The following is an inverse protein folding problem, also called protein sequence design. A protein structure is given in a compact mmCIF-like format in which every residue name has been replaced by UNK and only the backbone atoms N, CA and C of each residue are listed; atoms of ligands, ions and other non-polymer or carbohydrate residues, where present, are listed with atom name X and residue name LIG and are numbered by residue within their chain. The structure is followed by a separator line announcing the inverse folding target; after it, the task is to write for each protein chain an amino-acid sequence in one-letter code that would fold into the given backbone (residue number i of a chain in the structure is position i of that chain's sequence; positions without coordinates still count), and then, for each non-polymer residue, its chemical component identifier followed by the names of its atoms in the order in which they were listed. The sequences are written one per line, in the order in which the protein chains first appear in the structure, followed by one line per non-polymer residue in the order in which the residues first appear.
data_IF_727192573470
#
_entry.id   IF_727192573470
#
_cell.length_a   1.000
_cell.length_b   1.000
_cell.length_c   1.000
_cell.angle_alpha   90.00
_cell.angle_beta   90.00
_cell.angle_gamma   90.00
#
_symmetry.space_group_name_H-M   'P 1'
#
loop_
_entity.id
_entity.type
_entity.pdbx_description
1 polymer ?
#
# COMPACT_ATOMS: atom_id res chain seq x y z
N UNK A 1 -21.92 21.15 12.30
CA UNK A 1 -21.40 19.88 11.62
C UNK A 1 -21.22 18.81 13.51
N UNK A 2 -21.24 17.38 13.71
CA UNK A 2 -20.76 16.90 14.51
C UNK A 2 -19.36 16.91 14.17
N UNK A 3 -18.82 16.68 15.80
CA UNK A 3 -17.25 15.90 15.74
C UNK A 3 -16.76 15.02 15.23
N UNK A 4 -15.46 15.03 14.66
CA UNK A 4 -14.97 14.26 14.19
C UNK A 4 -14.47 12.83 15.28
N UNK A 5 -14.78 11.77 15.68
CA UNK A 5 -14.48 10.68 16.92
C UNK A 5 -14.03 9.61 16.22
N UNK A 6 -13.09 9.12 16.55
CA UNK A 6 -12.32 7.41 16.60
C UNK A 6 -12.86 6.92 17.49
N UNK A 7 -14.08 5.15 17.42
CA UNK A 7 -14.91 4.63 18.64
C UNK A 7 -13.63 3.48 18.33
N UNK A 8 -13.46 2.96 19.70
CA UNK A 8 -12.43 1.94 19.92
C UNK A 8 -13.07 0.64 19.74
N UNK A 9 -13.02 -0.28 18.66
CA UNK A 9 -13.75 -1.35 18.61
C UNK A 9 -13.23 -2.62 19.53
N UNK A 10 -14.17 -2.78 20.51
CA UNK A 10 -14.00 -3.51 21.52
C UNK A 10 -13.87 -4.77 21.41
N UNK A 11 -14.68 -5.40 20.42
CA UNK A 11 -14.50 -6.69 19.84
C UNK A 11 -13.09 -7.10 19.14
N UNK A 12 -12.16 -6.50 18.81
CA UNK A 12 -10.59 -6.63 18.30
C UNK A 12 -10.36 -7.47 19.67
N UNK A 13 -10.02 -8.34 19.10
CA UNK A 13 -9.11 -9.60 20.16
C UNK A 13 -7.47 -9.74 19.58
N UNK A 14 -7.13 -9.19 18.87
CA UNK A 14 -5.66 -9.14 18.44
C UNK A 14 -5.08 -8.11 19.53
N UNK A 15 -3.66 -8.39 19.52
CA UNK A 15 -2.90 -7.13 19.49
C UNK A 15 -2.77 -5.67 19.24
N UNK A 16 -2.64 -4.70 19.83
CA UNK A 16 -3.06 -3.44 19.55
C UNK A 16 -5.06 -2.94 19.47
N UNK A 17 -5.24 -1.64 19.22
CA UNK A 17 -6.07 -1.19 19.16
C UNK A 17 -6.58 -0.87 18.15
N UNK A 18 -7.86 -1.26 17.70
CA UNK A 18 -8.34 -1.01 16.16
C UNK A 18 -9.88 -0.06 16.60
N UNK A 19 -9.65 1.19 15.98
CA UNK A 19 -10.53 2.44 16.08
C UNK A 19 -11.40 2.12 14.76
N UNK A 20 -12.53 2.97 14.96
CA UNK A 20 -13.37 3.36 13.62
C UNK A 20 -14.11 4.77 13.90
N UNK A 21 -13.84 5.25 12.86
CA UNK A 21 -14.80 7.06 12.89
C UNK A 21 -16.39 6.28 12.94
N UNK A 22 -16.71 7.86 13.55
CA UNK A 22 -18.02 7.89 13.82
C UNK A 22 -19.01 7.92 12.80
N UNK A 23 -19.90 7.25 12.75
CA UNK A 23 -21.40 7.64 12.14
C UNK A 23 -21.63 8.80 11.81
N UNK A 24 -21.71 9.69 12.26
CA UNK A 24 -21.94 10.86 12.98
C UNK A 24 -21.36 11.33 12.31
N UNK A 25 -20.60 12.18 11.19
CA UNK A 25 -19.67 13.10 10.92
C UNK A 25 -19.22 13.50 9.82
N UNK A 26 -18.79 14.64 9.30
CA UNK A 26 -18.02 15.52 7.74
C UNK A 26 -16.82 15.16 7.75
N UNK A 27 -16.35 14.09 7.80
CA UNK A 27 -15.34 13.35 7.74
C UNK A 27 -15.44 13.07 6.39
N UNK A 28 -14.14 13.22 5.74
CA UNK A 28 -13.66 13.31 4.15
C UNK A 28 -14.28 11.55 3.99
N UNK A 29 -13.95 10.47 4.57
CA UNK A 29 -14.10 9.53 4.51
C UNK A 29 -14.27 8.87 5.79
N UNK A 30 -15.72 7.84 5.86
CA UNK A 30 -15.14 6.82 6.91
C UNK A 30 -13.81 5.99 7.16
N UNK A 31 -13.19 5.61 8.29
CA UNK A 31 -12.22 4.90 8.24
C UNK A 31 -11.97 4.18 9.25
N UNK A 32 -11.06 2.91 9.25
CA UNK A 32 -10.59 2.14 10.08
C UNK A 32 -9.08 2.83 10.37
N UNK A 33 -8.87 2.74 12.03
CA UNK A 33 -7.60 2.93 12.57
C UNK A 33 -6.89 1.46 12.97
N UNK A 34 -5.85 1.55 13.00
CA UNK A 34 -5.03 0.17 13.91
C UNK A 34 -4.09 1.30 14.72
N UNK A 35 -3.61 1.11 15.88
CA UNK A 35 -2.56 1.75 17.19
C UNK A 35 -2.19 0.37 17.76
N UNK A 36 -0.82 0.24 17.47
CA UNK A 36 0.31 -0.87 17.86
C UNK A 36 -0.10 -0.73 19.31
N UNK A 37 0.01 -2.06 20.12
CA UNK A 37 0.42 -1.57 21.94
C UNK A 37 1.60 -1.19 21.98
N UNK A 38 2.69 -1.46 21.75
CA UNK A 38 4.15 -1.08 22.00
C UNK A 38 4.43 0.34 21.07
N UNK A 39 5.16 1.60 21.43
CA UNK A 39 5.26 2.80 21.69
C UNK A 39 4.84 3.62 20.67
N UNK A 40 3.23 3.33 20.90
CA UNK A 40 2.42 4.83 21.00
C UNK A 40 2.62 5.95 21.88
N UNK A 41 3.16 5.63 23.19
CA UNK A 41 3.42 6.57 24.34
C UNK A 41 4.86 6.81 24.56
N UNK A 42 5.90 6.90 23.97
CA UNK A 42 6.81 6.63 24.33
C UNK A 42 7.76 7.93 23.79
N UNK A 43 7.22 8.70 22.42
CA UNK A 43 7.30 9.38 21.43
C UNK A 43 6.51 10.52 21.82
N UNK A 44 5.61 10.67 21.84
CA UNK A 44 4.31 11.98 22.08
C UNK A 44 3.65 12.88 20.94
N UNK A 45 4.61 12.64 19.47
CA UNK A 45 4.60 14.09 18.70
C UNK A 45 4.25 13.22 17.33
N UNK A 46 5.63 12.17 17.26
CA UNK A 46 5.66 11.39 15.71
C UNK A 46 5.48 10.22 15.71
N UNK A 47 4.79 9.72 14.65
CA UNK A 47 4.18 8.38 14.55
C UNK A 47 4.54 7.77 13.09
N UNK A 48 4.54 6.68 12.30
CA UNK A 48 4.88 6.31 11.16
C UNK A 48 3.52 5.61 10.68
N UNK A 49 3.03 6.21 9.73
CA UNK A 49 1.27 5.50 9.05
C UNK A 49 1.67 4.95 7.74
N UNK A 50 0.97 3.77 7.74
CA UNK A 50 0.78 3.29 6.69
C UNK A 50 -0.75 3.83 6.16
N UNK A 51 -1.05 4.56 5.10
CA UNK A 51 -1.92 4.89 4.46
C UNK A 51 -2.46 3.52 3.33
N UNK A 52 -3.64 3.03 3.49
CA UNK A 52 -4.07 1.75 2.56
C UNK A 52 -5.43 1.96 1.96
N UNK A 53 -5.14 1.75 0.47
CA UNK A 53 -6.01 1.76 -0.48
C UNK A 53 -6.85 0.65 -0.64
N UNK A 54 -8.06 0.33 -0.64
CA UNK A 54 -8.36 -1.56 -0.85
C UNK A 54 -9.28 -1.69 -2.07
N UNK A 55 -9.10 -2.50 -2.35
CA UNK A 55 -9.99 -2.80 -4.18
C UNK A 55 -11.44 -2.67 -3.64
N UNK A 56 -12.17 -3.21 -5.24
CA UNK A 56 -13.42 -2.88 -5.51
C UNK A 56 -14.48 -3.32 -4.21
N UNK A 57 -13.94 -4.90 -3.90
CA UNK A 57 -15.46 -5.86 -3.34
C UNK A 57 -15.36 -5.37 -1.89
N UNK A 58 -14.96 -4.36 -1.23
CA UNK A 58 -14.52 -4.13 0.28
C UNK A 58 -16.09 -3.17 0.53
N UNK A 59 -16.86 -4.05 1.60
CA UNK A 59 -17.96 -3.30 1.97
C UNK A 59 -17.75 -2.31 2.92
N UNK A 60 -17.39 -2.55 3.51
CA UNK A 60 -17.06 -1.02 4.56
C UNK A 60 -14.91 -1.38 5.71
N UNK A 61 -15.36 -0.67 6.12
CA UNK A 61 -14.01 -1.13 7.14
C UNK A 61 -13.44 -2.37 8.28
N UNK A 62 -14.52 -2.69 8.77
CA UNK A 62 -15.07 -3.88 9.55
C UNK A 62 -14.65 -5.19 8.98
N UNK A 63 -15.19 -4.99 7.75
CA UNK A 63 -15.03 -6.06 6.55
C UNK A 63 -13.67 -6.56 6.87
N UNK A 64 -12.46 -5.21 5.80
CA UNK A 64 -11.36 -4.97 5.42
C UNK A 64 -10.48 -5.98 6.14
N UNK A 65 -10.82 -5.03 7.85
CA UNK A 65 -9.79 -5.65 9.05
C UNK A 65 -9.94 -6.85 9.28
N UNK A 66 -11.05 -7.77 9.31
CA UNK A 66 -11.59 -8.96 9.84
C UNK A 66 -11.90 -10.13 8.99
N UNK A 67 -12.43 -10.11 7.62
CA UNK A 67 -12.66 -10.52 6.59
C UNK A 67 -12.25 -10.77 5.61
N UNK A 68 -11.99 -9.72 4.90
CA UNK A 68 -11.16 -9.73 3.64
C UNK A 68 -9.84 -10.78 3.35
N UNK A 69 -9.71 -11.37 2.26
CA UNK A 69 -8.89 -11.96 2.38
C UNK A 69 -7.64 -11.74 1.60
N UNK A 70 -7.46 -10.24 1.70
CA UNK A 70 -5.98 -9.56 2.05
C UNK A 70 -5.17 -9.96 3.10
N UNK A 71 -6.09 -9.74 4.32
CA UNK A 71 -5.69 -9.85 6.03
C UNK A 71 -4.95 -8.58 6.14
N UNK A 72 -5.04 -7.97 5.92
CA UNK A 72 -4.10 -6.84 5.98
C UNK A 72 -3.85 -6.24 7.43
N UNK A 73 -4.70 -6.24 8.88
CA UNK A 73 -4.75 -6.27 10.08
C UNK A 73 -3.96 -7.21 10.50
N UNK A 74 -4.15 -8.22 10.24
CA UNK A 74 -3.14 -9.55 10.60
C UNK A 74 -1.73 -9.30 10.18
N UNK A 75 -1.53 -8.51 8.93
CA UNK A 75 0.12 -8.96 8.28
C UNK A 75 0.96 -7.25 9.27
N UNK A 76 -0.06 -6.50 9.28
CA UNK A 76 0.27 -5.37 10.19
C UNK A 76 0.33 -5.82 11.78
N UNK A 77 -0.51 -6.43 12.26
CA UNK A 77 0.10 -6.78 13.83
C UNK A 77 1.19 -7.81 13.64
N UNK A 78 0.81 -8.99 13.09
CA UNK A 78 2.26 -9.86 13.06
C UNK A 78 3.45 -9.06 12.55
N UNK A 79 3.44 -8.44 11.98
CA UNK A 79 4.96 -7.36 11.82
C UNK A 79 5.43 -7.04 12.80
N UNK A 80 5.02 -6.64 14.01
CA UNK A 80 5.44 -5.94 15.46
C UNK A 80 6.23 -4.97 15.08
N UNK A 81 5.90 -4.01 13.97
CA UNK A 81 5.99 -2.54 13.59
C UNK A 81 5.47 -1.64 14.12
N UNK A 82 6.29 -0.85 14.52
CA UNK A 82 5.46 0.68 15.15
C UNK A 82 4.66 1.56 14.13
N UNK A 83 4.15 0.90 13.64
CA UNK A 83 3.11 1.35 12.67
C UNK A 83 1.35 1.56 12.74
N UNK A 84 1.01 2.63 12.79
CA UNK A 84 -0.50 3.04 13.01
C UNK A 84 -0.83 2.75 11.21
N UNK A 85 -1.79 1.83 11.29
CA UNK A 85 -2.27 1.34 9.83
C UNK A 85 -3.88 2.66 9.93
N UNK A 86 -4.08 3.04 8.87
CA UNK A 86 -5.01 4.18 8.28
C UNK A 86 -5.82 3.41 6.71
N UNK A 87 -6.93 3.40 7.08
CA UNK A 87 -7.75 2.50 5.80
C UNK A 87 -9.27 3.47 5.67
N UNK A 88 -8.99 4.19 5.00
CA UNK A 88 -9.94 4.85 4.20
C UNK A 88 -11.14 3.73 3.72
N UNK A 89 -12.54 4.14 3.82
CA UNK A 89 -13.94 3.72 3.06
C UNK A 89 -13.99 4.13 2.12
N UNK A 90 -13.62 3.03 0.86
CA UNK A 90 -13.61 3.81 -0.53
C UNK A 90 -14.95 3.51 -1.50
N UNK A 91 -15.96 2.64 -0.32
CA UNK A 91 -17.12 2.30 -0.90
C UNK A 91 -17.01 1.40 -1.51
N UNK A 92 -18.24 0.16 -1.83
CA UNK A 92 -18.72 -0.88 -2.41
C UNK A 92 -18.74 -0.85 -3.98
N UNK A 93 -18.30 -1.69 -4.85
CA UNK A 93 -18.58 -1.89 -5.57
C UNK A 93 -19.03 -3.26 -6.03
N UNK A 94 -20.46 -3.22 -6.05
CA UNK A 94 -21.43 -4.62 -6.14
C UNK A 94 -21.47 -4.83 -7.76
N UNK A 95 -22.17 -3.67 -8.41
CA UNK A 95 -21.82 -4.11 -9.95
C UNK A 95 -21.54 -2.53 -10.78
N UNK A 96 -22.12 -2.77 -12.27
CA UNK A 96 -22.17 -1.22 -12.92
C UNK A 96 -23.30 -0.41 -12.71
N UNK A 97 -24.04 -0.64 -12.37
CA UNK A 97 -25.43 -0.06 -11.93
C UNK A 97 -25.57 0.40 -10.28
N UNK A 98 -24.79 -0.19 -9.50
CA UNK A 98 -24.97 -0.18 -8.00
C UNK A 98 -23.16 0.18 -7.36
N UNK A 99 -22.88 0.52 -7.45
CA UNK A 99 -21.50 1.15 -6.80
C UNK A 99 -21.23 2.73 -5.97
N UNK A 100 -20.60 2.46 -4.92
CA UNK A 100 -20.42 3.62 -4.47
C UNK A 100 -18.33 4.00 -4.19
N UNK A 101 -18.23 2.79 -4.88
CA UNK A 101 -16.56 2.77 -4.81
C UNK A 101 -16.08 3.79 -5.91
N UNK A 102 -15.24 4.62 -4.88
CA UNK A 102 -14.37 6.09 -5.36
C UNK A 102 -12.78 5.76 -5.33
N UNK A 103 -11.86 4.88 -5.42
CA UNK A 103 -10.63 5.00 -5.40
C UNK A 103 -10.09 6.14 -5.36
N UNK A 104 -10.05 7.38 -6.08
CA UNK A 104 -9.71 8.92 -5.60
C UNK A 104 -10.37 9.50 -4.91
N UNK A 105 -11.12 9.25 -4.27
CA UNK A 105 -11.87 9.81 -3.07
C UNK A 105 -10.82 10.51 -2.20
N UNK A 106 -9.44 10.49 -1.84
CA UNK A 106 -8.92 11.21 -1.64
C UNK A 106 -7.82 12.00 -2.12
N UNK A 107 -7.89 12.21 -3.51
CA UNK A 107 -7.48 13.02 -4.85
C UNK A 107 -7.81 14.26 -4.74
N UNK A 108 -6.94 14.44 -5.45
CA UNK A 108 -7.53 16.08 -6.12
C UNK A 108 -7.03 17.93 -4.81
N UNK A 109 -6.84 18.35 -5.14
CA UNK A 109 -6.25 19.65 -4.44
C UNK A 109 -5.61 19.26 -3.35
N UNK A 110 -5.78 19.59 -1.79
CA UNK A 110 -4.87 18.92 -0.60
C UNK A 110 -6.17 17.97 0.00
N UNK A 111 -6.63 17.35 -0.67
CA UNK A 111 -7.41 16.23 -0.10
C UNK A 111 -7.18 15.42 0.67
N UNK A 112 -6.19 14.60 0.10
CA UNK A 112 -5.18 13.66 1.17
C UNK A 112 -4.78 14.11 2.41
N UNK A 113 -3.79 15.58 2.45
CA UNK A 113 -3.28 16.14 3.38
C UNK A 113 -4.75 16.69 4.92
N UNK A 114 -5.79 16.78 4.01
CA UNK A 114 -6.71 18.01 5.02
C UNK A 114 -7.63 16.01 5.23
N UNK A 115 -7.36 15.08 4.90
CA UNK A 115 -8.08 13.52 5.55
C UNK A 115 -7.07 12.98 6.27
N UNK A 116 -5.99 13.25 6.56
CA UNK A 116 -4.69 12.51 7.41
C UNK A 116 -5.13 13.76 8.50
N UNK A 117 -5.04 15.24 8.40
CA UNK A 117 -5.33 16.05 9.65
C UNK A 117 -6.31 15.34 10.16
N UNK A 118 -7.69 15.18 9.74
CA UNK A 118 -8.82 14.01 10.47
C UNK A 118 -8.65 13.56 11.42
N UNK A 119 -7.77 12.46 10.77
CA UNK A 119 -7.66 11.18 11.81
C UNK A 119 -6.42 11.16 12.29
N UNK A 120 -5.34 12.42 12.55
CA UNK A 120 -4.40 13.02 13.41
C UNK A 120 -4.92 13.39 14.47
N UNK A 121 -6.05 14.34 14.35
CA UNK A 121 -6.65 15.21 15.36
C UNK A 121 -7.72 14.24 16.10
N UNK A 122 -8.09 13.36 15.42
CA UNK A 122 -9.35 12.68 15.81
C UNK A 122 -8.47 11.66 16.82
N UNK A 123 -7.37 10.84 16.24
CA UNK A 123 -6.48 10.12 16.68
C UNK A 123 -5.67 11.14 18.32
N UNK A 124 -5.48 12.05 18.36
CA UNK A 124 -4.91 12.89 19.38
C UNK A 124 -5.99 12.83 20.32
N UNK A 125 -7.19 13.41 19.57
CA UNK A 125 -8.35 13.44 21.06
C UNK A 125 -8.63 11.72 21.55
N UNK A 126 -8.62 10.85 21.14
CA UNK A 126 -8.61 9.94 21.70
C UNK A 126 -7.61 9.45 22.69
N UNK A 127 -5.78 9.80 22.34
CA UNK A 127 -5.55 9.51 23.08
C UNK A 127 -5.40 10.29 24.18
N UNK A 128 -5.46 11.26 24.46
CA UNK A 128 -5.62 12.64 25.08
C UNK A 128 -6.93 12.03 26.32
N UNK A 129 -8.10 11.93 25.50
CA UNK A 129 -9.09 11.30 26.42
C UNK A 129 -9.21 10.17 27.22
N UNK A 130 -8.22 8.61 26.25
CA UNK A 130 -7.99 7.78 26.48
C UNK A 130 -7.20 7.52 28.16
N UNK A 131 -6.01 7.86 27.99
CA UNK A 131 -4.64 7.80 28.87
C UNK A 131 -4.14 8.90 29.69
N UNK A 132 -4.32 10.16 29.21
CA UNK A 132 -3.76 11.42 30.12
C UNK A 132 -4.89 12.00 30.46
N UNK A 133 -6.29 11.65 30.42
CA UNK A 133 -6.97 12.84 30.68
C UNK A 133 -7.19 13.58 31.90
N UNK A 134 -6.70 12.38 32.77
CA UNK A 134 -6.16 13.15 33.98
C UNK A 134 -5.09 14.34 34.70
N UNK A 135 -3.98 13.90 33.01
CA UNK A 135 -2.59 14.75 33.27
C UNK A 135 -2.75 15.83 32.53
N UNK A 136 -3.74 16.34 32.07
CA UNK A 136 -3.87 17.27 31.24
C UNK A 136 -3.31 19.02 31.76
N UNK A 137 -4.12 19.11 32.77
CA UNK A 137 -3.94 20.15 33.73
C UNK A 137 -2.59 20.33 34.13
N UNK A 138 -1.59 19.22 34.76
CA UNK A 138 -0.24 19.16 35.07
C UNK A 138 0.90 19.22 33.86
N UNK A 139 0.43 18.96 32.63
CA UNK A 139 1.26 19.02 31.69
C UNK A 139 1.49 20.81 31.45
N UNK A 140 0.52 21.77 31.42
CA UNK A 140 0.63 23.40 31.65
C UNK A 140 1.37 23.80 30.46
N UNK A 141 0.46 22.64 29.32
CA UNK A 141 0.50 23.25 27.45
C UNK A 141 -0.55 22.72 27.18
N UNK A 142 -0.79 23.36 25.69
CA UNK A 142 -1.72 22.09 25.15
C UNK A 142 -1.59 21.00 24.70
N UNK A 143 -2.51 20.44 24.27
CA UNK A 143 -2.75 18.81 24.27
C UNK A 143 -1.97 18.45 22.53
N UNK A 144 -1.09 17.25 22.93
CA UNK A 144 -0.06 16.54 22.34
C UNK A 144 -1.01 16.18 20.96
N UNK A 145 -0.13 16.88 19.69
CA UNK A 145 -0.66 16.62 18.38
C UNK A 145 -0.09 15.49 17.96
N UNK A 146 -0.36 14.57 16.95
CA UNK A 146 0.10 13.43 16.60
C UNK A 146 0.84 14.35 15.23
N UNK A 147 2.19 14.28 14.87
CA UNK A 147 2.62 14.58 13.16
C UNK A 147 2.80 13.06 13.08
N UNK A 148 2.98 13.46 11.79
CA UNK A 148 3.30 12.06 10.70
C UNK A 148 5.21 12.38 10.38
N UNK A 149 6.13 11.47 11.13
CA UNK A 149 7.45 11.27 10.82
C UNK A 149 7.90 10.44 9.77
N UNK A 150 7.12 9.59 9.24
CA UNK A 150 7.02 8.81 8.08
C UNK A 150 5.64 8.20 7.28
N UNK A 151 5.58 8.29 6.07
CA UNK A 151 4.26 8.30 5.27
C UNK A 151 4.43 7.26 4.67
N UNK A 152 3.90 5.39 4.30
CA UNK A 152 3.56 5.02 3.83
C UNK A 152 2.46 4.94 3.00
N UNK A 153 2.17 4.70 1.91
CA UNK A 153 1.07 4.59 1.14
C UNK A 153 0.75 3.44 0.66
N UNK A 154 0.22 2.17 0.54
CA UNK A 154 -0.33 0.94 -0.03
C UNK A 154 -1.52 1.05 -0.87
N UNK A 155 -1.87 -0.22 -1.54
CA UNK A 155 -3.03 -0.17 -1.71
C UNK A 155 -3.15 -1.61 -2.96
N UNK A 156 -4.05 -2.19 -3.34
CA UNK A 156 -4.72 -3.64 -3.59
C UNK A 156 -5.60 -3.35 -4.74
N UNK A 157 -5.45 -3.73 -5.77
CA UNK A 157 -6.72 -3.93 -6.49
C UNK A 157 -6.53 -2.37 -7.47
N UNK A 158 -8.20 -2.14 -7.06
CA UNK A 158 -8.38 -0.59 -7.83
C UNK A 158 -7.53 0.12 -7.19
N UNK A 159 -7.69 0.17 -5.92
CA UNK A 159 -6.40 1.10 -4.50
C UNK A 159 -5.28 1.82 -5.30
N UNK A 160 -4.72 0.81 -6.71
CA UNK A 160 -3.62 1.74 -7.11
C UNK A 160 -3.65 3.07 -7.78
N UNK A 161 -5.01 3.38 -7.97
CA UNK A 161 -5.34 4.46 -8.31
C UNK A 161 -5.98 5.67 -6.99
N UNK A 162 -6.28 4.97 -5.77
CA UNK A 162 -6.12 6.08 -4.81
C UNK A 162 -4.27 6.36 -4.75
N UNK A 163 -3.38 5.18 -4.84
CA UNK A 163 -1.84 5.49 -4.18
C UNK A 163 -1.87 6.73 -5.32
N UNK A 164 -1.90 6.72 -6.52
CA UNK A 164 -1.68 7.71 -7.62
C UNK A 164 -2.31 9.36 -7.19
N UNK A 165 -3.65 8.91 -6.85
CA UNK A 165 -4.23 10.34 -6.81
C UNK A 165 -4.00 11.03 -5.41
N UNK A 166 -3.70 10.12 -4.37
CA UNK A 166 -3.35 10.43 -3.34
C UNK A 166 -1.77 10.97 -3.13
N UNK A 167 -0.93 10.20 -3.47
CA UNK A 167 0.15 10.92 -3.74
C UNK A 167 0.42 12.69 -4.32
N UNK A 168 -0.70 12.67 -5.51
CA UNK A 168 -0.80 13.96 -5.86
C UNK A 168 -1.47 15.55 -4.67
N UNK A 169 -2.08 14.81 -3.61
CA UNK A 169 -3.02 15.24 -2.85
C UNK A 169 -2.36 15.57 -1.52
N UNK A 170 -0.85 14.88 -1.43
CA UNK A 170 -0.08 14.89 0.01
C UNK A 170 -0.20 16.52 0.76
N UNK A 171 -0.29 17.67 -0.22
CA UNK A 171 0.27 18.83 0.40
C UNK A 171 1.01 18.84 1.58
N UNK A 172 1.21 19.41 2.47
CA UNK A 172 2.22 19.80 3.31
C UNK A 172 2.77 17.96 3.72
N UNK A 173 2.50 17.00 3.64
CA UNK A 173 2.86 15.73 4.27
C UNK A 173 3.98 15.32 2.66
N UNK A 174 4.40 16.04 1.47
CA UNK A 174 4.58 15.35 0.53
C UNK A 174 6.11 14.64 0.99
N UNK A 175 7.10 15.67 1.87
CA UNK A 175 8.50 14.90 2.38
C UNK A 175 8.48 13.82 3.24
N UNK A 176 7.35 13.71 3.45
CA UNK A 176 7.08 12.43 4.80
C UNK A 176 6.45 11.23 4.07
N UNK A 177 6.41 11.14 2.65
CA UNK A 177 5.75 10.46 1.76
C UNK A 177 7.72 9.71 2.14
N UNK A 178 7.61 8.22 2.52
CA UNK A 178 9.07 7.46 2.21
C UNK A 178 8.84 6.68 1.02
N UNK A 179 7.34 5.67 0.83
CA UNK A 179 7.46 4.80 0.14
C UNK A 179 5.90 4.34 -0.49
N UNK A 180 5.83 3.50 -1.70
CA UNK A 180 4.00 3.87 -2.21
C UNK A 180 4.51 2.20 -2.44
N UNK A 181 3.44 1.09 -1.89
CA UNK A 181 3.78 -0.26 -2.13
C UNK A 181 2.57 -0.28 -3.15
N UNK A 182 2.00 -1.13 -4.22
CA UNK A 182 1.43 -1.81 -5.16
C UNK A 182 0.90 -3.13 -5.16
N UNK A 183 -0.31 -3.87 -4.52
CA UNK A 183 -0.19 -5.31 -5.25
C UNK A 183 -1.92 -5.36 -5.46
N UNK A 184 -1.00 -5.78 -7.16
CA UNK A 184 -2.03 -6.20 -8.18
C UNK A 184 -2.88 -5.24 -8.48
N UNK A 185 -2.31 -4.00 -8.54
CA UNK A 185 -2.98 -2.74 -8.65
C UNK A 185 -2.47 -2.26 -10.26
N UNK A 186 -1.75 -2.60 -10.95
CA UNK A 186 -1.38 -2.20 -11.87
C UNK A 186 -1.98 -2.25 -13.21
N UNK A 187 -3.09 -1.44 -13.03
CA UNK A 187 -4.01 -1.54 -13.84
C UNK A 187 -3.90 -0.16 -15.34
N UNK A 188 -4.72 -0.19 -16.11
CA UNK A 188 -4.73 0.78 -17.53
C UNK A 188 -3.18 0.36 -18.41
N UNK A 189 -2.93 1.62 -18.42
CA UNK A 189 -1.81 1.68 -19.78
C UNK A 189 0.02 2.00 -18.93
N UNK A 190 0.58 1.32 -19.06
CA UNK A 190 2.19 1.33 -18.68
C UNK A 190 2.91 2.82 -19.06
N UNK A 191 2.44 2.79 -20.05
CA UNK A 191 2.92 4.71 -20.07
C UNK A 191 2.48 5.62 -18.75
N UNK A 192 1.49 5.55 -18.60
CA UNK A 192 0.56 6.40 -17.56
C UNK A 192 1.01 6.12 -16.21
N UNK A 193 1.24 4.69 -16.00
CA UNK A 193 2.45 4.36 -14.62
C UNK A 193 3.86 4.67 -14.83
N UNK A 194 4.58 4.88 -16.01
CA UNK A 194 5.77 4.74 -16.18
C UNK A 194 6.25 6.56 -15.77
N UNK A 195 5.28 7.71 -16.76
CA UNK A 195 5.02 9.18 -16.41
C UNK A 195 5.11 9.39 -15.03
N UNK A 196 4.12 8.45 -14.08
CA UNK A 196 3.47 9.19 -12.47
C UNK A 196 4.67 8.83 -11.56
N UNK A 197 5.51 7.59 -12.06
CA UNK A 197 5.92 6.98 -11.20
C UNK A 197 7.71 8.05 -11.49
N UNK A 198 7.85 8.16 -12.82
CA UNK A 198 9.00 9.44 -13.06
C UNK A 198 8.65 10.63 -12.25
N UNK A 199 7.51 11.29 -12.29
CA UNK A 199 7.32 12.67 -11.21
C UNK A 199 7.09 12.16 -9.96
N UNK A 200 7.70 11.04 -9.28
CA UNK A 200 7.65 10.91 -7.68
C UNK A 200 9.40 11.14 -7.36
N UNK A 201 9.82 11.71 -8.23
CA UNK A 201 11.45 12.33 -7.85
C UNK A 201 12.51 11.23 -6.73
N UNK A 202 12.54 10.17 -6.66
CA UNK A 202 13.15 9.31 -6.28
C UNK A 202 12.44 8.64 -4.99
N UNK A 203 11.30 8.73 -4.77
CA UNK A 203 10.17 8.20 -3.59
C UNK A 203 10.36 6.59 -4.44
N UNK A 204 10.89 5.55 -3.17
CA UNK A 204 10.64 3.85 -3.63
C UNK A 204 9.13 3.69 -4.07
N UNK A 205 8.86 2.92 -5.29
CA UNK A 205 7.83 2.62 -5.47
C UNK A 205 8.26 0.66 -5.69
N UNK A 206 7.30 0.16 -4.83
CA UNK A 206 7.63 -1.31 -4.96
C UNK A 206 6.14 -1.74 -5.37
N UNK A 207 5.78 -2.62 -6.67
CA UNK A 207 4.91 -3.09 -6.89
C UNK A 207 5.00 -4.71 -7.37
N UNK A 208 3.93 -5.15 -7.00
CA UNK A 208 4.27 -6.75 -6.72
C UNK A 208 3.13 -6.86 -7.44
N UNK A 209 2.72 -7.47 -8.68
CA UNK A 209 1.96 -7.72 -9.59
C UNK A 209 1.97 -9.40 -9.65
N UNK A 210 0.21 -9.78 -9.68
CA UNK A 210 -0.57 -11.08 -9.66
C UNK A 210 -1.03 -11.28 -10.65
N UNK A 211 -2.17 -12.62 -10.70
CA UNK A 211 -3.30 -12.42 -11.90
C UNK A 211 -3.82 -11.79 -12.09
N UNK A 212 -4.35 -10.64 -11.26
CA UNK A 212 -5.23 -9.75 -11.26
C UNK A 212 -5.02 -9.16 -12.38
N UNK A 213 -3.88 -8.14 -12.56
CA UNK A 213 -3.25 -7.72 -13.28
C UNK A 213 -2.67 -7.94 -14.74
N UNK A 214 -3.40 -8.91 -14.79
CA UNK A 214 -2.97 -9.69 -16.63
C UNK A 214 -4.17 -9.15 -17.44
N UNK A 215 -3.52 -9.08 -18.59
CA UNK A 215 -4.24 -8.26 -19.49
C UNK A 215 -5.23 -9.31 -20.02
N UNK A 216 -6.91 -8.71 -19.49
CA UNK A 216 -7.90 -9.18 -20.30
C UNK A 216 -7.99 -7.59 -21.42
N UNK A 217 -7.38 -6.72 -21.28
CA UNK A 217 -7.38 -5.21 -22.02
C UNK A 217 -5.92 -4.76 -22.42
N UNK A 218 -4.94 -4.34 -23.46
CA UNK A 218 -3.98 -4.36 -23.87
C UNK A 218 -3.33 -2.89 -23.06
N UNK A 219 -2.27 -3.02 -22.42
CA UNK A 219 -1.55 -1.60 -22.29
C UNK A 219 -0.67 -1.90 -20.84
N UNK A 220 -1.00 -3.38 -20.09
CA UNK A 220 -0.68 -3.38 -18.95
C UNK A 220 1.07 -3.06 -18.35
N UNK A 221 1.11 -3.79 -17.09
CA UNK A 221 2.14 -3.61 -15.78
C UNK A 221 3.58 -4.11 -17.31
N UNK A 222 3.42 -5.16 -18.19
CA UNK A 222 4.53 -5.49 -18.97
C UNK A 222 5.19 -4.23 -19.76
N UNK A 223 4.39 -3.21 -20.04
CA UNK A 223 4.46 -2.34 -20.88
C UNK A 223 4.86 -0.89 -19.89
N UNK A 224 4.81 -0.80 -18.66
CA UNK A 224 5.73 -0.22 -17.43
C UNK A 224 6.82 -1.00 -17.35
N UNK A 225 7.12 -2.54 -17.11
CA UNK A 225 7.96 -2.96 -17.03
C UNK A 225 9.17 -3.02 -17.96
N UNK A 226 8.72 -2.76 -19.57
CA UNK A 226 10.01 -2.51 -20.42
C UNK A 226 10.01 -1.49 -20.30
N UNK A 227 9.74 -0.21 -19.81
CA UNK A 227 9.63 1.08 -20.08
C UNK A 227 10.97 1.36 -18.83
N UNK A 228 11.25 0.65 -17.63
CA UNK A 228 11.77 0.61 -16.40
C UNK A 228 12.90 -0.13 -16.36
N UNK A 229 12.93 -1.15 -17.02
CA UNK A 229 14.09 -2.45 -17.34
C UNK A 229 14.71 -2.36 -18.74
N UNK A 230 13.58 -2.20 -19.41
CA UNK A 230 13.88 -2.44 -21.27
C UNK A 230 13.61 -4.44 -20.92
N UNK A 231 14.15 -5.17 -22.09
CA UNK A 231 13.67 -6.50 -22.38
C UNK A 231 15.18 -7.11 -23.14
N UNK A 232 15.44 -8.70 -22.68
CA UNK A 232 16.81 -8.98 -22.89
C UNK A 232 16.97 -8.52 -24.38
N UNK A 233 15.70 -8.61 -25.39
CA UNK A 233 16.18 -8.08 -26.58
C UNK A 233 17.02 -6.29 -26.75
N UNK A 234 16.23 -5.54 -25.68
CA UNK A 234 15.96 -4.02 -25.54
C UNK A 234 16.80 -3.68 -24.43
N UNK A 235 17.53 -3.81 -23.77
CA UNK A 235 18.04 -3.77 -22.77
C UNK A 235 18.13 -2.39 -22.39
N UNK A 236 17.46 -1.74 -21.00
CA UNK A 236 17.84 -0.17 -20.60
C UNK A 236 19.20 -0.78 -19.81
N UNK A 237 20.23 0.16 -20.01
CA UNK A 237 21.17 -0.10 -18.95
C UNK A 237 21.47 0.49 -17.76
N UNK A 238 21.72 0.18 -16.81
CA UNK A 238 21.74 0.15 -15.36
C UNK A 238 22.02 1.91 -14.99
N UNK A 239 22.35 2.86 -16.14
CA UNK A 239 22.38 3.93 -15.39
C UNK A 239 21.54 4.88 -16.17
N UNK A 240 20.46 4.02 -16.97
CA UNK A 240 19.04 4.62 -17.27
C UNK A 240 18.07 4.24 -17.07
N UNK A 241 17.86 3.11 -16.19
CA UNK A 241 16.75 2.60 -15.37
C UNK A 241 16.56 3.64 -14.16
N UNK A 242 15.41 3.41 -13.71
CA UNK A 242 14.56 4.38 -12.68
C UNK A 242 14.90 3.33 -11.52
N UNK A 243 15.61 3.89 -10.99
CA UNK A 243 16.69 3.35 -9.48
C UNK A 243 15.47 3.39 -8.73
N UNK A 244 14.56 3.61 -8.21
CA UNK A 244 13.41 4.09 -7.52
C UNK A 244 12.34 3.37 -7.93
N UNK A 245 12.11 2.75 -9.08
CA UNK A 245 10.80 1.21 -9.39
C UNK A 245 11.55 0.06 -9.25
N UNK A 246 10.72 -0.93 -8.51
CA UNK A 246 10.66 -1.90 -8.02
C UNK A 246 9.68 -2.63 -8.65
N UNK A 247 9.59 -3.48 -9.43
CA UNK A 247 8.62 -4.54 -10.29
C UNK A 247 9.04 -6.11 -9.49
N UNK A 248 7.78 -6.32 -9.33
CA UNK A 248 8.66 -7.93 -9.20
C UNK A 248 6.89 -8.79 -9.68
N UNK A 249 7.32 -10.10 -10.23
CA UNK A 249 5.96 -11.22 -10.22
C UNK A 249 5.65 -11.42 -8.76
N UNK A 250 4.47 -11.90 -8.27
CA UNK A 250 4.25 -11.86 -7.06
C UNK A 250 4.40 -13.59 -7.19
N UNK A 251 5.52 -14.43 -7.00
CA UNK A 251 5.32 -16.21 -7.11
C UNK A 251 6.40 -16.34 -5.62
N UNK A 252 5.96 -17.77 -5.68
CA UNK A 252 7.33 -18.19 -4.39
C UNK A 252 8.55 -17.76 -4.39
N UNK A 253 8.79 -17.19 -3.32
CA UNK A 253 9.93 -16.85 -3.06
C UNK A 253 10.66 -15.29 -3.17
N UNK A 254 9.44 -14.80 -3.36
CA UNK A 254 9.65 -12.99 -3.58
C UNK A 254 8.89 -12.62 -2.25
N UNK A 255 9.28 -12.82 -0.79
CA UNK A 255 9.69 -12.65 0.05
C UNK A 255 10.40 -11.43 0.67
N UNK A 256 10.93 -11.44 -0.12
CA UNK A 256 12.67 -10.58 0.15
C UNK A 256 12.93 -10.41 -0.69
N UNK A 257 13.03 -8.71 -1.20
CA UNK A 257 13.09 -7.36 -2.12
C UNK A 257 14.27 -7.67 -2.48
N UNK A 258 15.51 -8.53 -1.69
CA UNK A 258 16.99 -8.42 -2.34
C UNK A 258 16.95 -9.94 -3.87
N UNK A 259 15.97 -10.35 -3.82
CA UNK A 259 15.49 -11.51 -4.57
C UNK A 259 14.14 -10.96 -5.94
N UNK A 260 13.18 -10.60 -4.92
CA UNK A 260 11.88 -10.06 -6.14
C UNK A 260 12.33 -9.12 -6.58
N UNK A 261 12.99 -8.24 -6.75
CA UNK A 261 12.99 -6.56 -7.77
C UNK A 261 14.50 -6.70 -8.84
N UNK A 262 14.67 -7.91 -8.15
CA UNK A 262 16.11 -7.73 -9.15
C UNK A 262 15.74 -7.88 -10.92
N UNK A 263 16.82 -7.06 -11.60
CA UNK A 263 16.44 -7.32 -13.20
C UNK A 263 17.30 -8.36 -14.16
N UNK A 264 16.07 -8.63 -14.98
CA UNK A 264 16.62 -9.75 -15.90
C UNK A 264 18.51 -10.63 -16.11
N UNK A 265 18.67 -9.00 -16.08
CA UNK A 265 20.38 -9.51 -15.84
C UNK A 265 21.24 -9.75 -15.03
N UNK A 266 20.45 -8.73 -13.71
CA UNK A 266 21.12 -9.32 -12.31
C UNK A 266 20.74 -10.81 -11.71
N UNK A 267 19.47 -11.16 -12.32
CA UNK A 267 19.17 -12.70 -12.24
C UNK A 267 20.00 -13.75 -13.35
N UNK A 268 20.34 -13.23 -14.55
CA UNK A 268 21.45 -13.93 -15.19
C UNK A 268 22.78 -14.00 -15.02
N UNK A 269 23.04 -12.64 -14.30
CA UNK A 269 24.33 -12.73 -13.71
C UNK A 269 24.90 -13.75 -12.23
N UNK A 270 24.14 -13.42 -11.42
CA UNK A 270 23.61 -14.00 -9.84
C UNK A 270 23.12 -14.93 -10.09
N UNK A 271 22.25 -15.33 -10.63
CA UNK A 271 20.86 -16.31 -9.79
C UNK A 271 21.58 -18.09 -9.36
N UNK A 272 20.99 -18.12 -8.20
CA UNK A 272 21.56 -19.00 -7.10
C UNK A 272 20.92 -20.36 -7.56
N UNK A 273 21.34 -21.12 -7.46
CA UNK A 273 20.94 -22.52 -7.90
C UNK A 273 19.92 -22.92 -6.65
N UNK A 274 18.45 -23.75 -7.31
CA UNK A 274 17.69 -23.96 -5.63
C UNK A 274 17.09 -22.53 -5.52
N UNK A 275 17.31 -21.38 -5.86
CA UNK A 275 16.35 -20.31 -5.78
C UNK A 275 15.04 -20.29 -7.06
N UNK A 276 14.01 -20.63 -6.40
CA UNK A 276 12.58 -20.96 -7.22
C UNK A 276 12.27 -19.86 -7.64
N UNK A 277 12.21 -18.53 -7.39
CA UNK A 277 11.96 -17.52 -8.04
C UNK A 277 12.61 -16.97 -9.17
N UNK A 278 14.32 -16.96 -8.64
CA UNK A 278 15.33 -17.19 -10.15
C UNK A 278 15.23 -18.01 -11.32
N UNK A 279 14.89 -19.07 -10.91
CA UNK A 279 14.32 -20.35 -11.43
C UNK A 279 13.21 -19.77 -12.63
N UNK A 280 12.16 -19.17 -12.18
CA UNK A 280 11.47 -19.15 -12.73
C UNK A 280 10.83 -17.94 -13.63
N UNK A 281 12.06 -16.94 -13.52
CA UNK A 281 12.27 -15.65 -14.17
C UNK A 281 13.09 -15.92 -15.10
N UNK A 282 14.05 -16.92 -15.14
CA UNK A 282 15.04 -17.71 -16.26
C UNK A 282 13.89 -18.06 -17.41
N UNK A 283 12.83 -18.47 -17.26
CA UNK A 283 12.00 -19.28 -18.51
C UNK A 283 11.13 -17.70 -18.30
N UNK A 284 10.82 -16.86 -17.70
CA UNK A 284 9.78 -15.72 -18.56
C UNK A 284 10.00 -14.35 -19.04
N UNK A 285 11.67 -13.90 -18.24
CA UNK A 285 12.09 -13.19 -18.77
C UNK A 285 12.56 -12.91 -20.64
N UNK A 286 12.71 -14.11 -20.85
CA UNK A 286 13.02 -14.35 -22.65
C UNK A 286 11.98 -14.20 -22.87
N UNK A 287 10.54 -14.54 -22.61
CA UNK A 287 9.42 -14.03 -23.00
C UNK A 287 9.00 -12.46 -23.25
N UNK A 288 9.23 -11.58 -22.14
CA UNK A 288 8.80 -10.50 -21.84
C UNK A 288 8.10 -9.60 -23.20
N UNK A 289 8.78 -9.78 -24.40
CA UNK A 289 8.72 -9.59 -25.85
C UNK A 289 7.28 -10.64 -26.96
N UNK A 290 6.97 -11.54 -26.00
CA UNK A 290 6.08 -12.31 -26.49
C UNK A 290 5.06 -12.19 -25.08
N UNK A 291 3.72 -11.77 -25.03
CA UNK A 291 2.98 -10.92 -23.33
C UNK A 291 2.20 -12.53 -23.39
N UNK A 292 1.51 -12.93 -24.67
CA UNK A 292 0.61 -14.30 -24.41
C UNK A 292 1.66 -15.39 -24.25
N UNK A 293 2.57 -15.64 -24.72
CA UNK A 293 3.52 -16.73 -24.04
C UNK A 293 3.79 -16.53 -22.53
N UNK A 294 4.50 -14.65 -22.41
CA UNK A 294 4.99 -14.43 -20.62
C UNK A 294 3.90 -15.34 -19.50
N UNK A 295 2.58 -14.24 -20.57
CA UNK A 295 1.64 -14.76 -19.10
C UNK A 295 1.17 -16.14 -18.87
N UNK A 296 0.84 -17.00 -19.94
CA UNK A 296 0.48 -18.65 -20.06
C UNK A 296 1.59 -19.14 -19.01
N UNK A 297 3.30 -18.77 -19.51
CA UNK A 297 4.25 -19.57 -18.64
C UNK A 297 4.45 -19.40 -17.15
N UNK A 298 3.79 -17.70 -16.96
CA UNK A 298 4.44 -17.55 -15.45
C UNK A 298 3.11 -17.47 -14.68
N UNK A 299 1.96 -17.95 -15.41
CA UNK A 299 0.78 -18.34 -14.67
C UNK A 299 1.18 -20.02 -14.06
N UNK A 300 1.59 -20.45 -15.01
CA UNK A 300 1.76 -22.39 -14.78
C UNK A 300 2.80 -22.35 -14.00
N UNK A 301 3.61 -22.07 -13.69
CA UNK A 301 5.01 -21.82 -12.96
C UNK A 301 4.51 -21.13 -11.50
N UNK A 302 3.71 -21.02 -11.27
CA UNK A 302 2.78 -20.65 -10.26
C UNK A 302 2.47 -18.86 -9.31
N UNK A 303 2.38 -18.12 -10.69
CA UNK A 303 1.57 -16.96 -10.49
C UNK A 303 0.79 -16.59 -9.46
N UNK A 304 0.96 -15.64 -8.12
CA UNK A 304 -0.16 -15.71 -7.17
C UNK A 304 -1.53 -15.23 -7.66
N UNK A 305 -2.49 -15.80 -6.85
CA UNK A 305 -3.81 -15.00 -7.79
C UNK A 305 -3.99 -13.72 -6.58
N UNK A 306 -4.75 -12.54 -7.41
CA UNK A 306 -5.29 -11.46 -6.83
C UNK A 306 -5.47 -11.28 -5.30
N UNK A 307 -5.59 -11.84 -4.69
CA UNK A 307 -6.02 -11.66 -3.23
C UNK A 307 -4.84 -12.27 -1.92
N UNK A 308 -4.24 -13.49 -2.66
CA UNK A 308 -2.86 -13.89 -2.17
C UNK A 308 -2.01 -12.94 -2.20
N UNK A 309 -1.67 -12.34 -3.56
CA UNK A 309 -0.72 -11.44 -3.40
C UNK A 309 -0.26 -10.80 -2.09
N UNK A 310 -1.58 -9.91 -1.55
CA UNK A 310 -1.10 -8.92 -0.74
C UNK A 310 -1.34 -10.11 0.93
N UNK A 311 -2.03 -10.85 0.92
CA UNK A 311 -1.87 -11.98 1.76
C UNK A 311 -0.47 -12.21 2.83
N UNK A 312 0.40 -12.87 1.40
CA UNK A 312 1.49 -12.92 1.99
C UNK A 312 2.59 -12.13 1.39
N UNK A 313 2.78 -11.11 1.21
CA UNK A 313 3.75 -10.41 0.45
C UNK A 313 3.78 -8.74 1.63
N UNK A 314 2.36 -8.51 2.21
CA UNK A 314 2.24 -7.37 2.65
C UNK A 314 3.12 -6.89 3.96
N UNK A 315 2.92 -8.56 5.17
CA UNK A 315 3.89 -8.60 5.81
C UNK A 315 5.76 -8.40 5.98
N UNK A 316 6.11 -9.06 4.82
CA UNK A 316 7.13 -9.47 4.44
C UNK A 316 7.77 -7.92 3.69
N UNK A 317 6.92 -7.06 3.33
CA UNK A 317 7.14 -5.91 2.83
C UNK A 317 7.19 -4.70 3.72
N UNK A 318 6.30 -5.06 4.75
CA UNK A 318 6.54 -4.23 6.13
C UNK A 318 7.60 -4.10 6.63
N UNK A 319 7.89 -5.78 7.18
CA UNK A 319 9.17 -6.08 7.77
C UNK A 319 10.18 -5.45 7.38
N UNK A 320 10.65 -5.06 6.06
CA UNK A 320 11.65 -4.60 5.51
C UNK A 320 12.12 -3.52 5.34
N UNK A 321 10.64 -2.47 4.75
CA UNK A 321 10.58 -0.94 4.90
C UNK A 321 10.33 -0.13 6.08
N UNK A 322 9.45 -0.73 7.29
CA UNK A 322 9.30 0.14 8.27
C UNK A 322 10.48 -0.12 9.47
N UNK A 323 10.54 1.01 10.01
CA UNK A 323 11.64 1.19 10.97
C UNK A 323 11.58 0.14 12.25
#
# INVERSE_FOLDING_TARGET
MGKLVLIEDKSNQGGGTVLFSNKESGWIRPTGVFVPDAGFTDSHEVVTVLLWFHGHFVKNVPYLFYKEATKILQAVTESKKDVILVAPELGWFQDKSNTTYNASALGGGKKTELYLDQVLGALSDWYVRTFIAGEIDEMGGPPPKFQIANLYIAGHSGGGNGIISSVAALGGYKDRLRQCWGFDCLYGDGQSWYEWAKAQKGVPLYFYFGQGTKPAFNGDVLGFWKRVYGTPKSPIPASGRMRSVFLAPALPGTELDMVAFQSAEDILAKARPGNRYEEVRRKVDPLLDNPTKYWSTIIDEGLKDHYPVVADLLGPRIKQSLP
#
